data_IF_134266129076
#
_entry.id   IF_134266129076
#
_cell.length_a   1.000
_cell.length_b   1.000
_cell.length_c   1.000
_cell.angle_alpha   90.00
_cell.angle_beta   90.00
_cell.angle_gamma   90.00
#
_symmetry.space_group_name_H-M   'P 1'
#
loop_
_entity.id
_entity.type
_entity.pdbx_description
1 polymer ?
#
# COMPACT_ATOMS: atom_id res chain seq x y z
N UNK A 1 19.68 5.16 -5.96
CA UNK A 1 18.59 5.61 -5.07
C UNK A 1 18.76 5.99 -4.13
N UNK A 2 18.11 7.77 -4.20
CA UNK A 2 18.52 8.32 -3.05
C UNK A 2 18.70 8.42 -1.37
N UNK A 3 18.34 6.59 -1.12
CA UNK A 3 19.00 6.56 0.23
C UNK A 3 17.40 7.06 1.11
N UNK A 4 16.33 7.34 0.46
CA UNK A 4 15.11 8.18 1.41
C UNK A 4 15.00 7.41 2.78
N UNK A 5 14.78 5.88 2.88
CA UNK A 5 14.39 4.91 3.91
C UNK A 5 15.71 4.05 5.04
N UNK A 6 16.71 5.36 4.59
CA UNK A 6 18.14 5.23 5.92
C UNK A 6 17.59 5.01 6.89
N UNK A 7 16.73 6.02 7.57
CA UNK A 7 16.72 6.32 8.65
C UNK A 7 15.18 5.26 9.49
N UNK A 8 14.81 4.61 8.42
CA UNK A 8 13.46 3.47 8.56
C UNK A 8 13.69 2.22 8.77
N UNK A 9 15.00 1.80 8.31
CA UNK A 9 15.71 0.66 8.17
C UNK A 9 16.52 0.48 9.10
N UNK A 10 15.94 -0.62 9.92
CA UNK A 10 16.56 -1.55 11.19
C UNK A 10 16.95 -2.80 10.71
N UNK A 11 18.40 -2.88 10.93
CA UNK A 11 19.11 -4.55 11.30
C UNK A 11 18.24 -4.91 11.66
N UNK A 12 18.18 -6.52 11.43
CA UNK A 12 17.39 -7.65 11.95
C UNK A 12 18.62 -8.98 11.28
N UNK A 13 19.18 -9.45 12.44
CA UNK A 13 19.58 -10.41 13.09
C UNK A 13 18.55 -11.80 12.40
N UNK A 14 19.25 -12.78 11.73
CA UNK A 14 18.26 -13.55 11.72
C UNK A 14 19.55 -14.65 11.42
N UNK A 15 18.52 -16.03 11.90
CA UNK A 15 19.53 -17.40 12.30
C UNK A 15 18.75 -18.56 11.77
N UNK A 16 19.45 -18.81 10.35
CA UNK A 16 18.90 -19.99 10.16
C UNK A 16 19.65 -21.28 10.23
N UNK A 17 19.48 -21.61 11.04
CA UNK A 17 20.38 -23.32 11.00
C UNK A 17 21.72 -22.83 12.00
N UNK A 18 22.90 -23.34 11.47
CA UNK A 18 24.02 -22.65 11.30
C UNK A 18 24.21 -21.22 11.62
N UNK A 19 23.60 -20.74 10.55
CA UNK A 19 23.91 -19.98 9.33
C UNK A 19 23.34 -18.46 10.80
N UNK A 20 24.49 -17.45 10.31
CA UNK A 20 23.73 -16.18 11.10
C UNK A 20 23.98 -15.03 9.85
N UNK A 21 23.02 -14.27 9.61
CA UNK A 21 23.44 -13.14 8.98
C UNK A 21 22.68 -11.87 9.14
N UNK A 22 23.23 -10.56 9.11
CA UNK A 22 22.46 -9.52 8.81
C UNK A 22 21.23 -9.04 7.45
N UNK A 23 20.47 -9.17 8.07
CA UNK A 23 19.29 -8.53 7.34
C UNK A 23 19.27 -7.51 7.07
N UNK A 24 19.61 -6.74 6.01
CA UNK A 24 18.95 -5.05 5.97
C UNK A 24 18.98 -4.20 4.62
N UNK A 25 18.67 -5.83 3.79
CA UNK A 25 18.30 -5.11 2.50
C UNK A 25 17.07 -5.55 2.14
N UNK A 26 16.07 -4.87 1.18
CA UNK A 26 15.13 -5.69 0.33
C UNK A 26 15.26 -6.22 -0.39
N UNK A 27 14.63 -7.60 -0.64
CA UNK A 27 15.30 -8.66 -1.72
C UNK A 27 14.09 -8.36 -2.38
N UNK A 28 12.76 -7.39 -2.71
CA UNK A 28 12.08 -7.38 -3.62
C UNK A 28 12.49 -6.59 -4.99
N UNK A 29 12.91 -5.28 -4.51
CA UNK A 29 13.63 -4.71 -6.12
C UNK A 29 14.95 -5.53 -6.62
N UNK A 30 14.86 -5.96 -8.23
CA UNK A 30 15.75 -5.87 -9.00
C UNK A 30 16.64 -5.47 -9.75
N UNK A 31 17.74 -4.92 -9.48
CA UNK A 31 18.38 -3.85 -9.83
C UNK A 31 18.74 -4.87 -11.48
N UNK A 32 19.02 -3.88 -12.23
CA UNK A 32 19.40 -3.83 -13.42
C UNK A 32 18.71 -5.15 -14.72
N UNK A 33 17.13 -4.41 -14.63
CA UNK A 33 16.21 -5.29 -15.25
C UNK A 33 16.16 -4.63 -16.25
N UNK A 34 16.37 -5.50 -17.88
CA UNK A 34 16.08 -4.97 -19.15
C UNK A 34 14.45 -5.27 -19.46
N UNK A 35 14.15 -5.01 -20.45
CA UNK A 35 12.61 -4.72 -21.19
C UNK A 35 12.55 -6.17 -21.99
N UNK A 36 13.98 -6.61 -21.88
CA UNK A 36 14.30 -8.03 -22.65
C UNK A 36 13.82 -8.79 -21.58
N UNK A 37 14.14 -8.86 -20.23
CA UNK A 37 14.01 -9.79 -19.54
C UNK A 37 12.61 -9.81 -19.02
N UNK A 38 11.73 -8.56 -18.92
CA UNK A 38 10.68 -8.59 -18.93
C UNK A 38 9.73 -9.45 -19.47
N UNK A 39 10.11 -9.66 -21.09
CA UNK A 39 9.23 -9.91 -22.49
C UNK A 39 9.09 -11.29 -22.03
N UNK A 40 10.00 -11.71 -21.33
CA UNK A 40 10.37 -13.69 -20.92
C UNK A 40 9.92 -14.11 -19.96
N UNK A 41 8.98 -12.99 -19.32
CA UNK A 41 8.21 -13.87 -17.87
C UNK A 41 6.80 -14.20 -18.45
N UNK A 42 6.56 -15.35 -18.09
CA UNK A 42 5.17 -15.67 -17.88
C UNK A 42 4.11 -15.18 -17.71
N UNK A 43 3.10 -15.41 -18.23
CA UNK A 43 1.82 -14.88 -17.50
C UNK A 43 1.38 -15.89 -16.38
N UNK A 44 0.46 -14.62 -15.40
CA UNK A 44 0.27 -15.83 -13.99
C UNK A 44 -1.24 -16.54 -14.13
N UNK A 45 -2.19 -15.32 -14.38
CA UNK A 45 -3.28 -15.39 -14.55
C UNK A 45 -4.13 -16.13 -15.21
N UNK A 46 -3.73 -16.06 -16.73
CA UNK A 46 -4.41 -16.10 -18.04
C UNK A 46 -3.32 -16.77 -19.30
N UNK A 47 -3.55 -18.28 -19.51
CA UNK A 47 -2.75 -18.14 -21.22
C UNK A 47 -2.84 -16.99 -22.17
N UNK A 48 -1.61 -16.43 -22.43
CA UNK A 48 -1.72 -15.55 -23.62
C UNK A 48 -2.31 -14.02 -22.81
N UNK A 49 -2.55 -13.86 -21.44
CA UNK A 49 -2.37 -12.73 -20.57
C UNK A 49 -1.35 -11.91 -20.87
N UNK A 50 -1.68 -10.68 -19.74
CA UNK A 50 -0.80 -9.48 -19.76
C UNK A 50 -0.54 -8.97 -18.93
N UNK A 51 -0.49 -9.74 -17.43
CA UNK A 51 -0.12 -9.96 -16.10
C UNK A 51 0.47 -11.09 -16.07
N UNK A 52 2.11 -10.18 -15.57
CA UNK A 52 3.60 -10.95 -15.71
C UNK A 52 3.75 -10.87 -13.80
N UNK A 53 4.64 -11.35 -13.30
CA UNK A 53 5.57 -10.77 -12.34
C UNK A 53 6.00 -9.90 -12.59
N UNK A 54 6.34 -9.04 -14.02
CA UNK A 54 7.05 -8.28 -13.95
C UNK A 54 6.21 -6.72 -13.87
N UNK A 55 4.53 -6.56 -13.45
CA UNK A 55 3.94 -5.59 -13.83
C UNK A 55 2.73 -6.06 -12.73
N UNK A 56 3.04 -6.54 -11.86
CA UNK A 56 2.09 -7.14 -10.38
C UNK A 56 2.68 -6.90 -9.14
N UNK A 57 1.93 -6.71 -8.06
CA UNK A 57 2.50 -6.38 -7.13
C UNK A 57 2.73 -7.98 -6.44
N UNK A 58 3.61 -7.62 -5.06
CA UNK A 58 4.65 -8.90 -4.88
C UNK A 58 3.77 -9.15 -3.57
N UNK A 59 4.21 -10.44 -2.87
CA UNK A 59 3.66 -11.16 -2.06
C UNK A 59 4.51 -10.63 -0.71
N UNK A 60 4.81 -9.99 -0.15
CA UNK A 60 5.72 -9.63 0.89
C UNK A 60 5.14 -9.63 2.29
N UNK A 61 6.38 -10.18 3.22
CA UNK A 61 5.95 -10.02 4.72
C UNK A 61 5.62 -8.57 5.52
N UNK A 62 4.87 -8.21 6.43
CA UNK A 62 4.78 -7.42 7.01
C UNK A 62 4.10 -7.54 8.16
N UNK A 63 3.97 -6.36 8.84
CA UNK A 63 3.47 -6.05 10.66
C UNK A 63 3.38 -4.74 10.80
N UNK A 64 2.55 -4.44 11.35
CA UNK A 64 1.46 -3.14 11.75
C UNK A 64 1.32 -3.51 13.17
N UNK A 65 1.27 -2.51 14.08
CA UNK A 65 0.83 -2.67 15.55
C UNK A 65 0.04 -1.08 15.63
N UNK A 66 -0.93 -0.31 15.68
CA UNK A 66 -1.32 0.43 16.46
C UNK A 66 -2.62 0.71 17.68
N UNK A 67 -2.29 1.38 18.36
CA UNK A 67 -3.26 1.95 19.59
C UNK A 67 -4.39 2.32 19.15
N UNK A 68 -5.37 1.92 19.50
CA UNK A 68 -6.44 2.70 19.56
C UNK A 68 -7.26 3.00 20.28
N UNK A 69 -7.59 4.42 20.90
CA UNK A 69 -8.76 4.26 22.00
C UNK A 69 -9.70 5.37 21.63
N UNK A 70 -10.69 5.58 22.22
CA UNK A 70 -11.33 6.95 22.54
C UNK A 70 -10.67 8.07 22.72
N UNK A 71 -11.45 9.53 22.03
CA UNK A 71 -10.99 10.61 22.56
C UNK A 71 -10.80 10.82 23.93
N UNK A 72 -11.91 10.59 24.46
CA UNK A 72 -12.09 10.27 26.20
C UNK A 72 -11.25 9.80 26.57
N UNK A 73 -11.12 8.65 26.80
CA UNK A 73 -9.58 7.63 26.73
C UNK A 73 -8.13 8.26 26.80
N UNK A 74 -8.08 9.17 25.42
CA UNK A 74 -6.81 9.56 25.71
C UNK A 74 -6.48 10.96 26.51
N UNK A 75 -7.80 11.65 26.29
CA UNK A 75 -7.59 12.67 27.37
C UNK A 75 -7.45 12.38 28.70
N UNK A 76 -8.32 11.54 28.94
CA UNK A 76 -7.93 11.12 31.00
C UNK A 76 -6.45 10.18 31.12
N UNK A 77 -5.91 9.86 30.29
CA UNK A 77 -4.39 9.33 30.27
C UNK A 77 -3.34 10.20 30.13
N UNK A 78 -3.43 11.74 29.45
CA UNK A 78 -3.02 12.76 29.08
C UNK A 78 -2.13 12.31 27.92
N UNK A 79 -2.69 11.52 26.88
CA UNK A 79 -1.64 11.01 25.63
C UNK A 79 -2.17 11.85 24.33
N UNK A 80 -1.20 12.45 23.62
CA UNK A 80 -1.76 13.12 22.28
C UNK A 80 -1.67 11.84 21.58
N UNK A 81 -2.94 12.56 20.73
CA UNK A 81 -3.07 11.34 19.69
C UNK A 81 -2.24 11.86 18.36
N UNK A 82 -2.01 11.17 17.14
CA UNK A 82 -1.13 11.37 16.31
C UNK A 82 -2.34 11.89 15.29
N UNK A 83 -3.78 11.03 15.14
CA UNK A 83 -4.45 11.20 14.21
C UNK A 83 -5.60 11.25 14.76
N UNK A 84 -6.75 11.32 14.13
CA UNK A 84 -8.29 10.73 14.54
C UNK A 84 -9.36 10.18 12.91
N UNK A 85 -9.67 8.90 13.68
CA UNK A 85 -10.02 8.66 12.53
C UNK A 85 -11.77 8.88 12.57
N UNK A 86 -11.90 9.65 11.15
CA UNK A 86 -13.03 10.10 11.21
C UNK A 86 -14.07 9.41 10.69
N UNK A 87 -13.69 8.21 9.75
CA UNK A 87 -14.73 7.23 9.19
C UNK A 87 -14.52 6.53 8.72
N UNK A 88 -15.06 4.91 8.42
CA UNK A 88 -14.16 3.93 7.40
C UNK A 88 -15.65 3.47 7.12
N UNK A 89 -15.31 2.55 5.43
CA UNK A 89 -16.14 1.69 4.72
C UNK A 89 -15.13 0.85 4.62
N UNK A 90 -16.28 -0.55 3.74
CA UNK A 90 -15.92 -1.74 3.69
C UNK A 90 -16.62 -2.08 1.97
N UNK A 91 -16.74 -2.05 1.09
CA UNK A 91 -17.67 -2.50 0.32
C UNK A 91 -17.08 -3.63 -0.46
N UNK A 92 -17.91 -4.53 -0.85
CA UNK A 92 -17.66 -5.55 -1.64
C UNK A 92 -17.98 -5.19 -3.37
N UNK A 93 -17.48 -5.64 -4.45
CA UNK A 93 -17.44 -5.34 -5.84
C UNK A 93 -17.48 -7.35 -6.34
N UNK A 94 -18.16 -7.03 -7.53
CA UNK A 94 -17.85 -8.16 -8.54
C UNK A 94 -16.11 -8.81 -8.12
N UNK A 95 -15.77 -10.42 -8.18
CA UNK A 95 -14.25 -10.49 -7.79
C UNK A 95 -13.90 -10.52 -8.98
N UNK A 96 -14.47 -10.20 -10.47
CA UNK A 96 -13.60 -9.88 -11.51
C UNK A 96 -12.92 -8.58 -11.62
N UNK A 97 -13.80 -7.35 -11.22
CA UNK A 97 -13.54 -6.40 -11.28
C UNK A 97 -12.59 -5.88 -9.60
N UNK A 98 -12.01 -6.69 -8.60
CA UNK A 98 -11.46 -6.22 -7.21
C UNK A 98 -11.03 -5.19 -7.58
N UNK A 99 -9.92 -4.48 -8.60
CA UNK A 99 -9.19 -3.10 -8.62
C UNK A 99 -10.32 -2.17 -8.49
N UNK A 100 -11.73 -2.08 -8.75
CA UNK A 100 -12.60 -1.17 -8.80
C UNK A 100 -13.25 -1.23 -7.29
N UNK A 101 -12.92 -1.26 -6.47
CA UNK A 101 -13.23 -2.00 -4.39
C UNK A 101 -13.33 -0.43 -3.92
N UNK A 102 -11.76 0.61 -4.40
CA UNK A 102 -11.74 1.41 -3.63
C UNK A 102 -12.72 2.32 -3.92
N UNK A 103 -13.17 2.31 -5.06
CA UNK A 103 -14.17 3.78 -5.38
C UNK A 103 -15.57 3.54 -4.93
N UNK A 104 -16.17 2.35 -4.81
CA UNK A 104 -17.61 2.78 -3.83
C UNK A 104 -16.96 2.98 -1.55
N UNK A 105 -16.06 2.10 -1.57
CA UNK A 105 -15.57 2.67 -0.27
C UNK A 105 -15.35 3.59 0.17
N UNK A 106 -14.20 4.23 -0.75
CA UNK A 106 -13.98 5.72 -0.37
C UNK A 106 -15.10 6.83 -0.87
N UNK A 107 -16.30 6.52 -1.61
CA UNK A 107 -17.53 7.47 -1.40
C UNK A 107 -18.53 7.36 -0.24
N UNK A 108 -18.28 5.80 0.28
CA UNK A 108 -18.72 5.71 1.21
C UNK A 108 -18.52 5.96 2.94
N UNK A 109 -16.93 5.99 2.73
CA UNK A 109 -16.34 6.56 3.78
C UNK A 109 -16.30 8.49 3.84
N UNK A 110 -16.11 8.63 2.83
CA UNK A 110 -16.35 10.31 2.50
C UNK A 110 -17.69 10.66 3.08
N UNK A 111 -18.83 9.87 2.23
CA UNK A 111 -20.87 10.17 2.79
C UNK A 111 -20.49 9.84 4.57
N UNK A 112 -20.32 9.03 5.41
CA UNK A 112 -20.16 9.02 6.13
C UNK A 112 -19.36 10.22 7.50
N UNK A 113 -18.59 10.50 6.43
CA UNK A 113 -17.83 11.80 7.42
C UNK A 113 -18.41 12.98 6.83
N UNK A 114 -19.20 13.58 6.25
CA UNK A 114 -19.84 14.03 5.16
C UNK A 114 -19.11 15.45 4.55
N UNK A 115 -18.01 14.75 4.30
CA UNK A 115 -16.83 15.37 3.36
C UNK A 115 -17.38 14.99 1.83
N UNK A 116 -16.80 16.07 1.17
CA UNK A 116 -16.79 16.19 -0.26
C UNK A 116 -15.24 15.61 -0.86
N UNK A 117 -14.97 15.01 -1.80
CA UNK A 117 -13.88 14.74 -2.46
C UNK A 117 -12.74 16.05 -2.83
N UNK A 118 -13.18 16.78 -2.98
CA UNK A 118 -12.52 18.04 -2.82
C UNK A 118 -11.99 18.63 -1.73
N UNK A 119 -12.70 18.54 -0.64
CA UNK A 119 -12.15 18.55 0.70
C UNK A 119 -11.70 18.19 1.46
N UNK A 120 -10.81 16.71 0.25
CA UNK A 120 -9.57 16.03 0.92
C UNK A 120 -8.25 16.47 0.49
N UNK A 121 -7.25 16.54 1.34
CA UNK A 121 -6.25 17.36 0.89
C UNK A 121 -5.15 16.18 0.14
N UNK A 122 -5.44 14.87 0.49
CA UNK A 122 -4.27 13.74 0.62
C UNK A 122 -5.06 12.26 0.39
N UNK A 123 -4.50 12.06 -1.07
CA UNK A 123 -5.61 9.97 -1.26
C UNK A 123 -3.95 9.27 -1.06
N UNK A 124 -4.02 8.41 -0.08
CA UNK A 124 -3.20 7.16 -0.28
C UNK A 124 -4.28 5.89 -0.75
N UNK A 125 -3.40 5.53 -1.80
CA UNK A 125 -3.89 4.32 -2.63
C UNK A 125 -2.63 3.50 -3.13
N UNK A 126 -2.80 2.60 -2.65
CA UNK A 126 -2.49 1.31 -3.50
C UNK A 126 -2.16 1.59 -4.62
N UNK A 127 -0.69 1.29 -5.41
CA UNK A 127 0.26 1.62 -7.00
C UNK A 127 -1.23 0.44 -7.86
N UNK A 128 -1.29 -0.48 -7.48
CA UNK A 128 -2.10 -1.50 -8.55
C UNK A 128 -3.56 -0.79 -9.05
N UNK A 129 -3.95 0.32 -8.00
CA UNK A 129 -5.05 1.08 -8.51
C UNK A 129 -4.77 2.03 -8.85
N UNK A 130 -3.65 2.62 -9.65
CA UNK A 130 -3.39 4.14 -10.16
C UNK A 130 -4.38 4.23 -11.33
N UNK A 131 -4.43 3.32 -12.26
CA UNK A 131 -5.32 3.63 -13.40
C UNK A 131 -7.00 4.41 -12.85
N UNK A 132 -7.39 3.92 -11.56
CA UNK A 132 -8.51 3.86 -11.15
C UNK A 132 -8.72 5.46 -10.47
N UNK A 133 -7.28 6.08 -9.65
CA UNK A 133 -7.42 6.94 -9.47
C UNK A 133 -7.66 8.13 -10.06
N UNK A 134 -6.58 7.99 -10.99
CA UNK A 134 -6.49 8.93 -12.97
C UNK A 134 -8.24 9.22 -12.72
N UNK A 135 -9.44 8.48 -12.70
CA UNK A 135 -10.68 8.76 -12.62
C UNK A 135 -11.54 9.43 -11.44
N UNK A 136 -10.51 9.65 -10.60
CA UNK A 136 -11.49 9.54 -8.97
C UNK A 136 -10.95 11.00 -8.25
N UNK A 137 -9.46 11.11 -8.54
CA UNK A 137 -9.06 12.01 -7.91
C UNK A 137 -8.40 13.50 -8.77
N UNK A 138 -9.38 14.48 -9.03
CA UNK A 138 -8.36 15.92 -9.50
C UNK A 138 -7.06 16.11 -8.67
N UNK A 139 -6.24 15.83 -8.74
CA UNK A 139 -4.80 17.17 -8.25
C UNK A 139 -3.82 16.46 -7.33
N UNK A 140 -4.11 15.67 -6.26
CA UNK A 140 -3.22 15.31 -5.65
C UNK A 140 -3.25 13.48 -4.93
N UNK A 141 -3.02 12.84 -5.59
CA UNK A 141 -2.89 11.72 -4.86
C UNK A 141 -1.08 11.24 -4.66
N UNK A 142 -1.34 10.48 -2.93
CA UNK A 142 0.04 9.62 -2.74
C UNK A 142 -0.29 8.13 -3.34
N UNK A 143 0.34 7.61 -4.49
CA UNK A 143 0.41 6.23 -4.65
C UNK A 143 1.33 5.85 -3.47
N UNK A 144 0.83 5.08 -2.64
CA UNK A 144 2.04 4.04 -1.46
C UNK A 144 2.33 3.20 -2.80
N UNK A 145 3.76 3.43 -2.84
CA UNK A 145 5.05 3.03 -3.77
C UNK A 145 5.79 2.10 -2.42
N UNK A 146 5.48 1.49 -1.62
CA UNK A 146 5.43 0.84 -0.64
C UNK A 146 5.99 -0.56 -1.03
N UNK A 147 5.36 -0.63 -2.33
CA UNK A 147 5.49 -2.36 -2.81
C UNK A 147 6.57 -2.33 -4.11
N UNK A 148 6.72 -1.39 -4.42
CA UNK A 148 7.70 -1.01 -5.88
C UNK A 148 9.21 -0.99 -5.40
N UNK A 149 9.75 -1.48 -3.98
CA UNK A 149 10.92 -1.67 -3.78
C UNK A 149 11.30 -2.76 -3.04
#
# INVERSE_FOLDING_TARGET
SKNRFKDELIKFQIEDGDKKFIFEKDEHPRENLSIDDLKKLKTVFKENGTVTPGNSSGINDGAAALVLMSREQAEKKSLESLVKIVSWATCGVEPSLMGLGPIPSIQEALSKANWKMDEVDLYEINEALNDIVNGITPGRCIIDMSELY
#
